data_IF_236796042871
#
_entry.id   IF_236796042871
#
_cell.length_a   1.000
_cell.length_b   1.000
_cell.length_c   1.000
_cell.angle_alpha   90.00
_cell.angle_beta   90.00
_cell.angle_gamma   90.00
#
_symmetry.space_group_name_H-M   'P 1'
#
loop_
_entity.id
_entity.type
_entity.pdbx_description
1 polymer ?
#
# COMPACT_ATOMS: atom_id res chain seq x y z
N UNK A 1 -5.69 -10.77 -6.27
CA UNK A 1 -6.20 -10.62 -5.28
C UNK A 1 -6.32 -11.95 -5.06
N UNK A 2 -5.84 -13.34 -4.40
CA UNK A 2 -6.26 -14.45 -3.89
C UNK A 2 -6.32 -14.87 -2.59
N UNK A 3 -6.73 -15.64 -2.17
CA UNK A 3 -7.08 -16.11 -0.63
C UNK A 3 -6.52 -17.49 -0.51
N UNK A 4 -6.08 -17.94 0.18
CA UNK A 4 -5.40 -19.17 0.81
C UNK A 4 -5.44 -19.70 2.43
N UNK A 5 -5.57 -20.39 2.29
CA UNK A 5 -5.85 -21.06 4.08
C UNK A 5 -4.84 -20.76 5.23
N UNK A 6 -4.74 -20.21 6.76
CA UNK A 6 -3.58 -19.91 7.30
C UNK A 6 -2.57 -21.21 7.39
N UNK A 7 -3.31 -22.76 7.24
CA UNK A 7 -2.58 -23.95 7.00
C UNK A 7 -1.61 -23.64 5.89
N UNK A 8 -2.04 -23.30 4.89
CA UNK A 8 -1.23 -23.62 3.70
C UNK A 8 -0.12 -22.55 3.92
N UNK A 9 -0.26 -21.31 3.92
CA UNK A 9 0.70 -20.01 4.01
C UNK A 9 1.56 -20.52 4.97
N UNK A 10 1.50 -21.07 6.45
CA UNK A 10 2.63 -22.06 7.39
C UNK A 10 3.52 -23.01 6.32
N UNK A 11 2.59 -24.11 5.90
CA UNK A 11 3.44 -24.89 5.23
C UNK A 11 4.59 -24.58 4.36
N UNK A 12 3.92 -23.51 3.42
CA UNK A 12 4.96 -23.10 2.21
C UNK A 12 5.15 -20.94 2.08
N UNK A 13 5.36 -20.55 3.12
CA UNK A 13 5.44 -19.20 3.62
C UNK A 13 6.18 -18.45 2.43
N UNK A 14 7.43 -19.11 1.82
CA UNK A 14 8.44 -18.76 1.20
C UNK A 14 7.50 -18.66 -0.21
N UNK A 15 7.03 -19.78 -0.91
CA UNK A 15 6.60 -19.66 -2.14
C UNK A 15 5.31 -18.49 -2.03
N UNK A 16 4.55 -18.50 -1.11
CA UNK A 16 3.60 -17.25 -0.74
C UNK A 16 4.18 -15.76 -0.85
N UNK A 17 4.86 -15.67 -0.43
CA UNK A 17 6.11 -14.86 -0.08
C UNK A 17 5.92 -13.77 -1.37
N UNK A 18 6.78 -14.87 -2.78
CA UNK A 18 6.77 -14.53 -4.15
C UNK A 18 5.85 -14.39 -4.67
N UNK A 19 4.73 -15.04 -4.36
CA UNK A 19 3.26 -14.51 -5.00
C UNK A 19 3.27 -13.50 -4.30
N UNK A 20 3.06 -13.07 -3.67
CA UNK A 20 2.65 -11.67 -3.31
C UNK A 20 3.59 -10.49 -3.18
N UNK A 21 4.43 -10.39 -3.54
CA UNK A 21 5.30 -9.80 -4.78
C UNK A 21 4.27 -8.41 -5.98
N UNK A 22 3.43 -9.62 -6.82
CA UNK A 22 2.69 -9.10 -7.60
C UNK A 22 1.41 -9.30 -7.39
N UNK A 23 0.67 -9.40 -6.33
CA UNK A 23 -1.18 -9.61 -5.74
C UNK A 23 -1.20 -9.50 -4.58
N UNK A 24 -2.02 -8.72 -3.78
CA UNK A 24 -2.40 -9.09 -2.49
C UNK A 24 -2.81 -10.78 -2.13
N UNK A 25 -2.49 -11.16 -1.17
CA UNK A 25 -2.95 -13.02 -0.75
C UNK A 25 -3.44 -12.32 0.79
N UNK A 26 -4.90 -12.64 0.56
CA UNK A 26 -6.27 -12.85 1.73
C UNK A 26 -5.90 -13.94 2.41
N UNK A 27 -5.45 -13.79 3.75
CA UNK A 27 -5.06 -15.32 4.35
C UNK A 27 -6.24 -15.91 4.98
N UNK A 28 -7.00 -16.46 4.87
CA UNK A 28 -8.22 -16.89 5.90
C UNK A 28 -8.01 -18.47 7.22
N UNK A 29 -8.83 -17.60 8.02
CA UNK A 29 -8.85 -18.79 8.98
C UNK A 29 -10.34 -19.18 9.63
N UNK A 30 -10.26 -20.91 9.24
CA UNK A 30 -11.07 -21.27 9.29
C UNK A 30 -12.86 -20.89 8.12
N UNK A 31 -11.80 -20.80 7.08
CA UNK A 31 -12.81 -19.72 5.62
C UNK A 31 -13.47 -18.59 5.84
N UNK A 32 -12.83 -17.81 7.16
CA UNK A 32 -12.91 -16.62 7.07
C UNK A 32 -11.87 -15.64 7.45
N UNK A 33 -11.76 -14.27 6.24
CA UNK A 33 -10.76 -13.50 6.33
C UNK A 33 -9.40 -13.33 7.71
N UNK A 34 -8.60 -13.07 8.01
CA UNK A 34 -7.73 -13.33 8.96
C UNK A 34 -6.85 -11.84 8.55
N UNK A 35 -5.78 -11.84 7.76
CA UNK A 35 -4.99 -10.93 7.19
C UNK A 35 -4.67 -10.73 6.00
N UNK A 36 -3.71 -10.09 5.43
CA UNK A 36 -3.57 -10.10 4.11
C UNK A 36 -1.77 -10.06 4.00
N UNK A 37 -1.30 -10.87 3.47
CA UNK A 37 0.11 -10.86 2.60
C UNK A 37 0.20 -10.43 1.48
N UNK A 38 1.43 -9.06 1.79
CA UNK A 38 1.85 -8.05 0.55
C UNK A 38 2.88 -8.22 0.55
N UNK A 39 3.38 -8.52 -0.40
CA UNK A 39 5.30 -8.90 -0.92
C UNK A 39 5.21 -7.34 -1.11
N UNK A 40 6.71 -7.20 -1.56
CA UNK A 40 7.65 -5.91 -1.92
C UNK A 40 8.64 -6.23 -3.21
N UNK A 41 8.26 -6.53 -4.37
CA UNK A 41 9.16 -6.63 -5.88
C UNK A 41 10.21 -6.01 -4.84
N UNK A 42 10.55 -4.26 -4.89
CA UNK A 42 11.65 -3.58 -4.38
C UNK A 42 11.63 -2.82 -3.55
N UNK A 43 12.79 -2.07 -2.65
CA UNK A 43 12.85 -1.42 -1.94
C UNK A 43 12.05 0.13 -1.87
N UNK A 44 11.35 0.38 -3.53
CA UNK A 44 10.86 1.42 -4.13
C UNK A 44 9.21 1.52 -3.15
N UNK A 45 8.73 -0.13 -4.13
CA UNK A 45 7.26 -0.39 -3.26
C UNK A 45 6.99 -0.46 -1.62
N UNK A 46 8.35 -0.77 -0.86
CA UNK A 46 8.23 -0.86 0.70
C UNK A 46 7.98 0.87 0.84
N UNK A 47 9.08 1.35 0.60
CA UNK A 47 9.13 2.60 1.06
C UNK A 47 7.49 3.37 0.61
N UNK A 48 6.65 3.28 -0.49
CA UNK A 48 5.67 3.58 -1.13
C UNK A 48 4.56 3.30 0.14
N UNK A 49 4.45 1.90 0.23
CA UNK A 49 3.68 1.27 1.52
C UNK A 49 3.80 2.18 2.54
N UNK A 50 4.72 2.44 3.03
CA UNK A 50 5.49 2.95 4.49
C UNK A 50 4.78 4.34 4.00
N UNK A 51 5.40 4.98 3.18
CA UNK A 51 4.49 7.07 3.31
C UNK A 51 2.94 6.35 3.13
N UNK A 52 2.18 5.88 2.24
CA UNK A 52 0.96 5.42 2.28
C UNK A 52 0.11 5.12 3.40
N UNK A 53 0.94 4.72 4.59
CA UNK A 53 0.56 4.40 5.82
C UNK A 53 1.03 5.04 6.66
N UNK A 54 1.91 6.10 6.53
CA UNK A 54 2.41 7.13 7.58
C UNK A 54 1.35 8.14 8.15
N UNK A 55 0.86 8.40 9.28
CA UNK A 55 -0.04 9.03 9.53
C UNK A 55 0.05 10.84 9.57
N UNK A 56 1.43 11.09 8.87
CA UNK A 56 2.14 12.63 9.16
C UNK A 56 2.06 12.82 7.65
N UNK A 57 2.30 11.20 6.91
CA UNK A 57 2.11 11.83 5.36
C UNK A 57 0.71 11.95 5.29
N UNK A 58 -0.13 11.16 5.41
CA UNK A 58 -1.95 10.96 5.25
C UNK A 58 -2.25 12.92 5.87
N UNK A 59 -1.84 12.88 7.29
CA UNK A 59 -1.92 14.45 7.38
C UNK A 59 -1.61 15.96 6.87
N UNK A 60 -0.65 16.18 5.72
CA UNK A 60 -0.13 16.53 5.00
C UNK A 60 -1.06 16.47 3.70
N UNK A 61 -1.26 15.41 3.13
CA UNK A 61 -1.84 15.26 1.79
C UNK A 61 -3.40 15.52 2.26
N UNK A 62 -4.18 15.82 3.28
CA UNK A 62 -5.56 16.06 3.65
C UNK A 62 -5.21 17.87 3.66
N UNK A 63 -3.92 18.17 4.49
CA UNK A 63 -4.13 19.50 4.42
C UNK A 63 -4.02 19.79 3.13
N UNK A 64 -3.26 19.71 2.34
CA UNK A 64 -2.74 19.91 1.04
C UNK A 64 -3.95 19.55 -0.32
N UNK A 65 -5.04 19.21 -0.11
CA UNK A 65 -6.50 18.42 -0.39
C UNK A 65 -7.09 19.58 -0.33
N UNK A 66 -7.20 20.25 1.26
CA UNK A 66 -7.80 21.50 1.47
C UNK A 66 -7.91 22.48 1.02
N UNK A 67 -6.62 22.52 1.06
CA UNK A 67 -5.87 24.15 0.57
C UNK A 67 -6.06 24.25 -0.82
N UNK A 68 -5.68 22.90 -1.86
CA UNK A 68 -6.18 23.25 -2.78
C UNK A 68 -7.40 23.86 -3.45
N UNK A 69 -8.63 23.05 -2.43
CA UNK A 69 -10.24 23.43 -2.43
C UNK A 69 -10.46 24.50 -2.16
N UNK A 70 -9.69 25.39 -1.30
CA UNK A 70 -9.59 26.54 -0.84
C UNK A 70 -9.11 27.38 -1.44
N UNK A 71 -8.41 27.53 -3.23
CA UNK A 71 -8.16 27.81 -4.32
C UNK A 71 -6.41 28.26 -3.76
N UNK A 72 -5.76 27.60 -2.55
CA UNK A 72 -4.20 27.56 -2.56
C UNK A 72 -3.54 26.66 -3.35
N UNK A 73 -3.73 26.53 -4.53
CA UNK A 73 -2.97 25.85 -5.45
C UNK A 73 -2.31 26.32 -6.46
N UNK A 74 -1.19 26.10 -7.10
CA UNK A 74 -0.66 26.44 -8.28
C UNK A 74 -1.10 26.10 -9.71
N UNK A 75 -1.49 26.70 -10.23
CA UNK A 75 -1.11 25.79 -12.02
C UNK A 75 -0.09 25.61 -12.37
N UNK A 76 -0.10 24.33 -13.01
CA UNK A 76 1.08 23.56 -13.88
C UNK A 76 1.86 24.97 -14.51
N UNK A 77 1.39 25.38 -15.77
CA UNK A 77 2.21 26.22 -16.04
C UNK A 77 2.33 27.53 -15.11
N UNK A 78 2.41 27.61 -13.97
CA UNK A 78 2.93 28.90 -13.27
C UNK A 78 4.23 27.92 -12.13
N UNK A 79 4.03 26.63 -12.14
CA UNK A 79 5.41 26.02 -11.62
C UNK A 79 6.70 26.74 -12.13
N UNK A 80 7.10 27.24 -11.28
CA UNK A 80 8.96 27.17 -12.46
C UNK A 80 9.57 26.01 -12.71
N UNK A 81 9.61 25.69 -13.63
CA UNK A 81 10.73 24.68 -14.39
C UNK A 81 12.05 25.09 -14.02
N UNK A 82 12.78 24.75 -12.70
CA UNK A 82 13.87 24.42 -12.72
C UNK A 82 15.04 23.94 -13.50
#
# INVERSE_FOLDING_TARGET
>A
MKEVSLSEVKDDLSRYLREAETQEIVITRHGKPAGVLIGFESEDDWLDYRLEHDPRFLQRVEQARRSLKAGGGTKLEDVDSE
#
